data_IF_983926319663
#
_entry.id   IF_983926319663
#
_cell.length_a   1.000
_cell.length_b   1.000
_cell.length_c   1.000
_cell.angle_alpha   90.00
_cell.angle_beta   90.00
_cell.angle_gamma   90.00
#
_symmetry.space_group_name_H-M   'P 1'
#
loop_
_entity.id
_entity.type
_entity.pdbx_description
1 polymer ?
#
# COMPACT_ATOMS: atom_id res chain seq x y z
N UNK A 1 23.73 -22.42 2.32
CA UNK A 1 23.06 -20.65 1.86
C UNK A 1 22.46 -20.20 0.83
N UNK A 2 21.19 -20.82 0.48
CA UNK A 2 20.35 -20.32 -0.70
C UNK A 2 20.07 -19.01 -0.78
N UNK A 3 20.65 -17.65 -1.64
CA UNK A 3 20.12 -16.86 -2.01
C UNK A 3 18.75 -16.87 -2.49
N UNK A 4 17.73 -16.96 -1.70
CA UNK A 4 16.38 -16.50 -3.09
C UNK A 4 16.48 -15.51 -3.70
N UNK A 5 16.75 -15.86 -4.99
CA UNK A 5 16.63 -14.79 -6.26
C UNK A 5 14.70 -14.18 -6.24
N UNK A 6 15.32 -13.32 -5.88
CA UNK A 6 13.81 -11.98 -6.14
C UNK A 6 13.70 -11.56 -7.36
N UNK A 7 12.77 -12.17 -7.90
CA UNK A 7 12.14 -11.94 -9.37
C UNK A 7 11.47 -10.89 -9.59
N UNK A 8 12.36 -9.70 -9.87
CA UNK A 8 11.48 -8.13 -9.86
C UNK A 8 11.07 -8.16 -11.45
N UNK A 9 9.68 -8.42 -11.19
CA UNK A 9 8.22 -8.16 -12.48
C UNK A 9 8.68 -6.55 -12.50
N UNK A 10 8.84 -6.08 -13.81
CA UNK A 10 8.83 -4.41 -13.73
C UNK A 10 7.14 -3.91 -14.00
N UNK A 11 7.56 -3.37 -12.62
CA UNK A 11 6.06 -2.82 -12.50
C UNK A 11 6.23 -1.59 -13.13
N UNK A 12 5.02 -1.23 -15.20
CA UNK A 12 5.04 -0.31 -15.68
C UNK A 12 3.97 0.58 -15.33
N UNK A 13 4.42 2.09 -14.58
CA UNK A 13 3.24 3.06 -14.58
C UNK A 13 2.98 3.52 -15.56
N UNK A 14 2.11 2.62 -16.63
CA UNK A 14 1.56 3.36 -17.61
C UNK A 14 0.56 4.69 -17.73
N UNK A 15 -0.02 5.18 -16.46
CA UNK A 15 -0.24 6.46 -16.85
C UNK A 15 -0.45 6.83 -15.14
N UNK A 16 -0.31 7.80 -14.95
CA UNK A 16 -0.68 8.81 -13.59
C UNK A 16 -1.65 9.70 -14.26
N UNK A 17 -2.73 9.97 -12.86
CA UNK A 17 -3.83 11.08 -13.01
C UNK A 17 -3.24 11.75 -13.15
N UNK A 18 -3.89 13.12 -14.21
CA UNK A 18 -3.24 14.28 -14.67
C UNK A 18 -4.74 15.06 -14.72
N UNK A 19 -5.25 14.62 -13.58
CA UNK A 19 -6.18 15.80 -13.49
C UNK A 19 -6.35 16.81 -12.16
N UNK A 20 -7.40 17.70 -11.75
CA UNK A 20 -7.20 18.59 -10.50
C UNK A 20 -7.25 18.06 -9.26
N UNK A 21 -7.89 16.64 -9.12
CA UNK A 21 -7.57 15.95 -7.51
C UNK A 21 -6.39 15.30 -7.57
N UNK A 22 -5.01 15.29 -8.16
CA UNK A 22 -4.09 14.60 -8.15
C UNK A 22 -3.24 16.00 -8.09
N UNK A 23 -2.05 15.80 -6.74
CA UNK A 23 -0.85 16.68 -7.22
C UNK A 23 -0.06 16.03 -8.08
N UNK A 24 1.02 17.05 -8.28
CA UNK A 24 1.97 16.08 -9.18
C UNK A 24 2.67 15.39 -8.78
N UNK A 25 3.39 14.59 -9.20
CA UNK A 25 4.56 13.45 -8.84
C UNK A 25 5.66 14.19 -8.08
N UNK A 26 6.46 14.35 -7.18
CA UNK A 26 7.96 14.50 -6.73
C UNK A 26 8.77 13.95 -6.57
N UNK A 27 8.57 12.47 -7.43
CA UNK A 27 9.13 11.34 -7.36
C UNK A 27 9.65 10.54 -8.40
N UNK A 28 10.84 9.86 -9.09
CA UNK A 28 10.85 9.47 -10.66
C UNK A 28 9.99 8.16 -10.51
N UNK A 29 8.47 8.04 -10.92
CA UNK A 29 7.87 7.03 -11.13
C UNK A 29 8.77 5.69 -11.62
N UNK A 30 9.72 5.94 -12.22
CA UNK A 30 10.70 4.83 -12.87
C UNK A 30 11.25 3.75 -11.71
N UNK A 31 11.08 4.05 -10.59
CA UNK A 31 11.59 3.63 -9.46
C UNK A 31 10.76 2.76 -8.49
N UNK A 32 9.43 3.06 -9.07
CA UNK A 32 7.97 2.64 -8.14
C UNK A 32 8.02 0.86 -8.10
N UNK A 33 7.60 0.30 -7.31
CA UNK A 33 7.62 -1.00 -6.66
C UNK A 33 6.42 -0.97 -6.24
N UNK A 34 5.74 -2.59 -6.47
CA UNK A 34 4.58 -2.89 -5.10
C UNK A 34 5.37 -4.11 -4.46
N UNK A 35 4.91 -3.40 -3.26
CA UNK A 35 5.57 -4.16 -2.04
C UNK A 35 4.27 -4.59 -1.23
N UNK A 36 4.21 -5.28 -0.08
CA UNK A 36 3.34 -5.88 0.97
C UNK A 36 3.34 -4.44 1.75
N UNK A 37 2.36 -3.88 2.65
CA UNK A 37 2.36 -3.00 3.19
C UNK A 37 3.44 -2.97 4.73
N UNK A 38 3.61 -4.15 4.84
CA UNK A 38 4.65 -4.46 5.92
C UNK A 38 6.42 -4.63 5.47
N UNK A 39 6.04 -4.44 4.04
CA UNK A 39 7.53 -4.11 3.37
C UNK A 39 8.20 -2.57 2.96
N UNK A 40 6.78 -1.53 3.56
CA UNK A 40 7.19 -0.26 3.81
C UNK A 40 8.09 0.17 4.80
N UNK A 41 9.19 1.13 4.44
CA UNK A 41 10.31 1.59 4.92
C UNK A 41 9.56 2.79 5.48
N UNK A 42 10.74 3.24 6.60
CA UNK A 42 10.52 4.69 7.09
C UNK A 42 11.23 5.41 5.15
N UNK A 43 10.77 6.53 5.12
CA UNK A 43 10.48 7.50 3.94
C UNK A 43 10.41 7.27 2.61
N UNK A 44 9.78 5.87 2.61
CA UNK A 44 9.38 5.19 1.27
C UNK A 44 8.45 6.12 0.91
N UNK A 45 8.18 6.74 -0.41
CA UNK A 45 6.91 7.62 -0.68
C UNK A 45 6.02 6.43 -0.97
N UNK A 46 4.72 7.03 -0.86
CA UNK A 46 3.34 6.20 -0.95
C UNK A 46 2.79 6.71 -1.94
N UNK A 47 2.01 6.30 -3.14
CA UNK A 47 1.66 6.81 -4.50
C UNK A 47 -0.01 6.70 -4.26
N UNK A 48 0.00 4.76 -4.10
CA UNK A 48 -1.67 4.20 -4.26
C UNK A 48 -1.84 2.94 -3.72
N UNK A 49 -2.81 2.98 -3.57
CA UNK A 49 -3.50 1.57 -2.58
C UNK A 49 -3.86 0.91 -3.98
N UNK A 50 -4.06 -0.79 -3.61
CA UNK A 50 -5.34 -0.99 -4.44
C UNK A 50 -6.63 -1.55 -4.14
N UNK A 51 -7.91 -1.24 -4.32
CA UNK A 51 -8.82 -0.91 -3.54
C UNK A 51 -9.23 -2.54 -3.48
N UNK A 52 -9.19 -3.52 -3.94
CA UNK A 52 -10.29 -4.63 -4.10
C UNK A 52 -9.43 -5.29 -2.44
N UNK A 53 -8.46 -4.72 -1.95
CA UNK A 53 -7.69 -5.74 -0.96
C UNK A 53 -7.85 -5.29 0.72
N UNK A 54 -8.90 -3.97 1.24
CA UNK A 54 -9.27 -3.32 2.14
C UNK A 54 -9.58 -4.76 3.28
N UNK A 55 -9.76 -5.98 2.54
CA UNK A 55 -9.84 -7.20 4.08
C UNK A 55 -9.21 -8.24 3.04
N UNK A 56 -7.97 -8.86 4.19
CA UNK A 56 -7.34 -9.92 3.09
C UNK A 56 -7.23 -11.46 3.42
N UNK A 57 -8.62 -11.50 3.56
CA UNK A 57 -9.70 -13.13 2.72
C UNK A 57 -9.93 -12.45 1.24
N UNK A 58 -9.93 -11.62 0.78
CA UNK A 58 -10.08 -11.20 -0.86
C UNK A 58 -8.85 -11.58 -1.72
N UNK A 59 -7.61 -11.42 -1.74
CA UNK A 59 -6.82 -11.54 -2.17
C UNK A 59 -6.83 -13.10 -2.79
N UNK A 60 -6.52 -13.82 -2.10
CA UNK A 60 -7.10 -15.75 -2.35
C UNK A 60 -8.06 -15.91 -3.02
N UNK A 61 -9.06 -15.62 -2.56
CA UNK A 61 -10.24 -15.62 -3.23
C UNK A 61 -10.22 -15.48 -4.96
N UNK A 62 -10.13 -14.06 -4.77
CA UNK A 62 -9.67 -13.70 -6.51
C UNK A 62 -8.84 -13.70 -7.42
N UNK A 63 -7.69 -14.03 -6.96
CA UNK A 63 -6.22 -15.22 -7.59
C UNK A 63 -7.02 -16.61 -7.88
N UNK A 64 -7.59 -16.95 -6.98
CA UNK A 64 -7.99 -18.33 -7.03
C UNK A 64 -9.52 -18.29 -7.67
N UNK A 65 -10.51 -17.41 -8.00
CA UNK A 65 -11.29 -17.29 -8.58
C UNK A 65 -11.51 -17.14 -10.35
N UNK A 66 -10.58 -16.27 -10.43
CA UNK A 66 -9.87 -15.87 -11.92
C UNK A 66 -8.21 -15.93 -12.01
N UNK A 67 -8.47 -17.86 -12.19
CA UNK A 67 -6.83 -18.23 -12.52
C UNK A 67 -6.20 -17.77 -13.99
N UNK A 68 -6.81 -16.61 -15.13
CA UNK A 68 -6.23 -16.23 -15.83
C UNK A 68 -6.17 -14.96 -16.26
N UNK A 69 -6.46 -14.52 -15.27
CA UNK A 69 -6.71 -12.40 -15.09
C UNK A 69 -4.88 -12.20 -15.05
N UNK A 70 -4.42 -13.00 -14.77
CA UNK A 70 -2.76 -12.38 -14.43
C UNK A 70 -2.30 -11.36 -14.53
N UNK A 71 -3.19 -10.53 -13.51
CA UNK A 71 -3.35 -9.01 -13.46
C UNK A 71 -3.97 -8.67 -12.52
N UNK A 72 -2.80 -7.63 -11.94
CA UNK A 72 -3.37 -7.03 -9.92
C UNK A 72 -4.52 -6.31 -10.37
N UNK A 73 -5.41 -5.70 -9.82
CA UNK A 73 -6.19 -4.84 -9.57
C UNK A 73 -5.63 -3.26 -10.08
N UNK A 74 -6.94 -2.87 -10.82
CA UNK A 74 -6.03 -0.97 -10.69
C UNK A 74 -5.53 -0.14 -10.18
N UNK A 75 -4.76 0.22 -10.17
CA UNK A 75 -4.35 0.43 -8.29
C UNK A 75 -4.88 1.93 -7.97
N UNK A 76 -5.38 2.50 -6.68
CA UNK A 76 -6.27 3.62 -6.60
C UNK A 76 -4.79 4.66 -6.22
N UNK A 77 -5.00 5.66 -7.08
CA UNK A 77 -3.61 6.84 -6.44
C UNK A 77 -4.54 7.87 -6.22
N UNK A 78 -3.65 7.98 -4.88
CA UNK A 78 -3.85 8.99 -3.50
C UNK A 78 -3.87 10.07 -4.12
N UNK A 79 -4.93 11.07 -4.03
CA UNK A 79 -4.62 13.18 -4.34
C UNK A 79 -3.63 13.20 -3.90
N UNK A 80 -2.75 12.67 -2.98
CA UNK A 80 -1.18 13.34 -3.01
C UNK A 80 -0.76 12.31 -2.51
N UNK A 81 1.02 12.47 -2.98
CA UNK A 81 1.86 11.78 -2.23
C UNK A 81 2.25 11.67 -0.86
N UNK A 82 2.47 10.70 0.12
CA UNK A 82 3.28 10.93 1.59
C UNK A 82 4.29 9.72 1.78
N UNK A 83 4.89 10.41 2.32
CA UNK A 83 6.09 9.77 2.88
C UNK A 83 5.79 8.76 4.08
N UNK A 84 6.29 7.60 4.19
CA UNK A 84 6.11 6.53 5.09
C UNK A 84 6.38 6.83 6.43
N UNK A 85 6.31 6.85 7.66
CA UNK A 85 6.73 6.75 8.91
C UNK A 85 6.46 5.75 9.66
N UNK A 86 6.51 4.77 8.94
CA UNK A 86 5.85 3.38 9.84
C UNK A 86 6.33 3.21 11.70
N UNK A 87 5.11 2.75 12.15
CA UNK A 87 5.27 2.64 13.71
C UNK A 87 4.30 1.34 14.22
N UNK A 88 4.44 0.69 15.16
CA UNK A 88 3.77 -0.24 15.81
C UNK A 88 2.02 0.49 15.86
N UNK A 89 1.31 -0.79 15.08
CA UNK A 89 -0.11 -0.20 15.23
C UNK A 89 -0.80 -0.73 16.75
N UNK A 90 -1.44 -0.06 17.11
CA UNK A 90 -2.20 0.09 18.74
C UNK A 90 -3.56 -0.18 18.46
N UNK A 91 -4.30 -1.13 18.88
CA UNK A 91 -5.78 -1.36 18.87
C UNK A 91 -6.57 -0.79 19.62
N UNK A 92 -5.47 -0.29 20.73
CA UNK A 92 -6.25 0.77 21.88
C UNK A 92 -6.15 2.28 21.43
N UNK A 93 -5.58 2.54 20.53
CA UNK A 93 -5.54 4.37 20.04
C UNK A 93 -6.85 5.07 19.49
N UNK A 94 -7.92 4.22 19.09
CA UNK A 94 -9.20 4.86 19.20
C UNK A 94 -9.53 6.55 18.06
N UNK A 95 -8.41 6.10 17.36
CA UNK A 95 -8.63 7.51 16.79
C UNK A 95 -9.38 7.12 15.31
N UNK A 96 -10.32 6.09 15.85
CA UNK A 96 -11.20 5.86 14.27
C UNK A 96 -10.82 4.76 13.37
N UNK A 97 -9.68 5.22 12.53
CA UNK A 97 -8.59 4.52 11.73
C UNK A 97 -8.38 3.42 12.51
N UNK A 98 -7.47 3.13 13.04
CA UNK A 98 -7.22 2.09 14.17
C UNK A 98 -8.59 1.44 14.15
N UNK A 99 -9.26 1.62 14.63
CA UNK A 99 -11.16 0.72 15.49
C UNK A 99 -11.53 0.32 14.10
N UNK A 100 -11.31 0.54 12.53
CA UNK A 100 -11.37 0.14 11.97
C UNK A 100 -10.94 -1.43 11.40
N UNK A 101 -9.96 -1.82 11.76
CA UNK A 101 -8.88 -3.19 11.79
C UNK A 101 -8.95 -3.29 13.43
N UNK A 102 -9.89 -3.16 14.16
CA UNK A 102 -10.01 -3.67 15.86
C UNK A 102 -9.88 -5.00 15.95
N UNK A 103 -10.90 -5.61 14.56
CA UNK A 103 -11.37 -6.81 14.36
C UNK A 103 -10.47 -7.73 13.32
N UNK A 104 -10.00 -7.13 12.85
CA UNK A 104 -8.89 -7.89 11.78
C UNK A 104 -7.96 -9.09 12.34
N UNK A 105 -8.21 -10.03 11.41
CA UNK A 105 -7.32 -11.47 12.28
C UNK A 105 -5.89 -11.13 11.54
N UNK A 106 -5.59 -10.81 10.61
CA UNK A 106 -4.19 -10.59 10.21
C UNK A 106 -3.51 -9.96 10.99
N UNK A 107 -1.90 -9.59 10.55
CA UNK A 107 -1.56 -8.37 11.42
C UNK A 107 -1.91 -7.03 10.33
N UNK A 108 -1.22 -6.04 11.52
CA UNK A 108 -1.87 -4.67 10.97
C UNK A 108 -0.53 -4.38 10.83
N UNK A 109 0.11 -3.26 10.22
CA UNK A 109 0.80 -2.39 10.61
C UNK A 109 0.51 -0.80 10.69
N UNK A 110 1.31 0.35 10.83
CA UNK A 110 0.75 1.37 10.39
C UNK A 110 1.55 2.36 10.11
N UNK A 111 1.42 2.94 9.20
CA UNK A 111 2.84 3.15 7.68
C UNK A 111 2.74 4.99 8.15
N UNK A 112 1.81 5.50 9.37
CA UNK A 112 2.31 7.46 9.68
C UNK A 112 1.65 7.38 10.59
N UNK A 113 1.21 8.76 10.87
CA UNK A 113 0.28 9.87 11.54
C UNK A 113 0.50 11.07 11.53
N UNK A 114 1.27 11.57 10.33
CA UNK A 114 1.77 12.96 10.63
C UNK A 114 1.12 13.65 9.06
N UNK A 115 0.84 12.65 7.91
CA UNK A 115 0.14 12.86 6.59
C UNK A 115 -0.11 12.55 5.49
N UNK A 116 -0.96 12.26 4.91
CA UNK A 116 -1.78 13.19 4.59
C UNK A 116 -2.83 13.57 5.65
N UNK A 117 -3.02 12.82 6.61
CA UNK A 117 -4.55 12.46 7.73
C UNK A 117 -3.87 12.62 9.20
N UNK A 118 -4.39 13.48 9.76
CA UNK A 118 -4.03 13.68 11.59
C UNK A 118 -4.71 12.73 12.47
N UNK A 119 -4.30 11.31 11.32
CA UNK A 119 -4.23 9.98 12.45
C UNK A 119 -4.22 8.99 11.82
N UNK A 120 -3.62 7.87 12.25
CA UNK A 120 -3.38 6.60 11.95
C UNK A 120 -3.60 6.37 10.21
N UNK A 121 -2.43 5.59 9.83
CA UNK A 121 -2.63 4.95 8.78
C UNK A 121 -2.16 3.32 8.56
N UNK A 122 -3.26 2.70 9.31
CA UNK A 122 -2.71 1.39 9.53
C UNK A 122 -3.89 0.45 8.19
N UNK A 123 -2.49 -0.53 8.32
CA UNK A 123 -2.82 -1.21 6.79
C UNK A 123 -2.77 -3.04 7.04
N UNK A 124 -3.85 -4.09 6.94
CA UNK A 124 -3.15 -5.18 6.77
C UNK A 124 -2.01 -5.41 6.34
N UNK A 125 -1.48 -6.16 6.63
CA UNK A 125 0.02 -6.33 6.51
C UNK A 125 0.51 -7.14 4.96
N UNK A 126 -0.51 -7.90 4.97
CA UNK A 126 -0.71 -8.14 3.40
C UNK A 126 -0.99 -7.30 2.61
N UNK A 127 -1.64 -5.87 2.71
CA UNK A 127 -2.23 -5.17 1.62
C UNK A 127 -0.99 -4.83 0.30
N UNK A 128 -1.36 -4.41 -1.01
CA UNK A 128 -0.32 -4.27 -1.29
C UNK A 128 -0.13 -2.39 -1.67
N UNK A 129 1.38 -2.08 -1.81
CA UNK A 129 0.89 -0.54 -2.13
C UNK A 129 1.98 -0.39 -3.09
N UNK A 130 1.90 0.58 -3.84
CA UNK A 130 2.56 1.17 -4.96
C UNK A 130 3.66 2.17 -3.81
N UNK A 131 5.05 2.52 -3.95
CA UNK A 131 5.57 3.03 -3.09
C UNK A 131 7.22 3.04 -4.31
N UNK A 132 7.63 4.25 -4.31
CA UNK A 132 8.61 5.08 -4.73
C UNK A 132 9.70 5.13 -3.36
N UNK A 133 11.03 4.08 -3.50
CA UNK A 133 11.98 4.05 -2.46
C UNK A 133 12.77 5.10 -2.02
N UNK A 134 13.14 5.52 -0.80
CA UNK A 134 13.65 6.41 -0.80
C UNK A 134 15.10 6.45 -0.83
#
# INVERSE_FOLDING_TARGET
MRTKCFEFFPVVVTALPNDEDHAPLLVDPAAARIVRAVEVAEGDTILASFPDYHHGDAVRAQLTAYPNLGRLPRSDYFNDQYQAHPMPYDRTCGCGSCDNLADCTEAVVNLGDDNPWDVCDPWPATDLVLIVPA
#
